data_IF_616091526385
#
_entry.id   IF_616091526385
#
_cell.length_a   1.000
_cell.length_b   1.000
_cell.length_c   1.000
_cell.angle_alpha   90.00
_cell.angle_beta   90.00
_cell.angle_gamma   90.00
#
_symmetry.space_group_name_H-M   'P 1'
#
loop_
_entity.id
_entity.type
_entity.pdbx_description
1 polymer ?
#
# COMPACT_ATOMS: atom_id res chain seq x y z
N UNK A 1 -9.48 33.94 4.58
CA UNK A 1 -9.06 32.75 5.18
C UNK A 1 -8.69 31.91 3.73
N UNK A 2 -8.30 32.58 2.27
CA UNK A 2 -7.56 31.74 1.33
C UNK A 2 -6.01 31.39 1.33
N UNK A 3 -5.17 32.23 2.00
CA UNK A 3 -3.81 31.81 2.19
C UNK A 3 -3.30 30.98 2.72
N UNK A 4 -4.16 30.28 3.90
CA UNK A 4 -3.48 29.24 4.36
C UNK A 4 -3.37 28.00 3.77
N UNK A 5 -4.69 28.13 2.94
CA UNK A 5 -5.01 26.42 1.75
C UNK A 5 -3.86 26.75 0.49
N UNK A 6 -3.22 27.33 0.43
CA UNK A 6 -2.03 27.40 -0.67
C UNK A 6 -1.03 27.33 -0.37
N UNK A 7 -0.50 27.28 0.83
CA UNK A 7 0.74 26.82 1.37
C UNK A 7 1.05 25.54 1.94
N UNK A 8 -0.19 24.98 2.21
CA UNK A 8 -0.03 23.45 2.55
C UNK A 8 0.27 22.65 1.40
N UNK A 9 0.51 23.00 0.14
CA UNK A 9 1.01 21.58 -0.91
C UNK A 9 1.91 22.01 -1.40
N UNK A 10 2.36 23.19 -1.76
CA UNK A 10 3.60 23.57 -2.23
C UNK A 10 5.01 23.06 -1.14
N UNK A 11 4.66 22.92 -0.23
CA UNK A 11 6.27 22.50 0.73
C UNK A 11 5.95 21.80 1.53
N UNK A 12 4.99 20.50 1.22
CA UNK A 12 5.52 19.52 1.76
C UNK A 12 6.33 18.22 1.69
N UNK A 13 6.89 17.98 2.57
CA UNK A 13 8.38 17.20 2.06
C UNK A 13 7.83 15.62 1.68
N UNK A 14 8.61 15.28 1.02
CA UNK A 14 8.55 14.03 0.13
C UNK A 14 8.75 12.87 0.81
N UNK A 15 9.22 12.51 2.43
CA UNK A 15 8.62 11.55 3.24
C UNK A 15 7.79 12.00 4.41
N UNK A 16 7.10 12.74 4.44
CA UNK A 16 5.61 13.31 4.88
C UNK A 16 4.64 13.47 4.70
N UNK A 17 3.39 12.90 5.91
CA UNK A 17 2.21 12.21 5.41
C UNK A 17 1.77 13.62 4.51
N UNK A 18 0.35 13.49 4.18
CA UNK A 18 -0.35 13.95 3.41
C UNK A 18 -0.97 15.73 4.41
N UNK A 19 -0.59 15.90 5.52
CA UNK A 19 -1.19 17.09 6.34
C UNK A 19 0.97 17.38 6.43
N UNK A 20 1.65 16.96 6.26
CA UNK A 20 3.27 17.39 6.35
C UNK A 20 3.51 17.06 7.74
N UNK A 21 2.78 16.38 9.26
CA UNK A 21 3.05 16.77 10.33
C UNK A 21 3.81 15.46 10.91
N UNK A 22 3.67 14.36 10.06
CA UNK A 22 4.33 13.07 10.74
C UNK A 22 5.48 12.45 9.64
N UNK A 23 6.68 12.37 9.62
CA UNK A 23 7.27 11.72 8.84
C UNK A 23 7.08 10.13 8.43
N UNK A 24 6.25 9.58 7.31
CA UNK A 24 6.05 8.34 7.27
C UNK A 24 7.30 7.30 6.99
N UNK A 25 8.54 7.90 6.47
CA UNK A 25 9.75 7.38 6.64
C UNK A 25 10.46 6.56 7.59
N UNK A 26 9.53 7.23 8.88
CA UNK A 26 10.57 7.29 10.66
C UNK A 26 9.18 6.13 11.14
N UNK A 27 9.77 4.84 11.18
CA UNK A 27 8.53 3.98 12.33
C UNK A 27 8.36 4.55 13.51
N UNK A 28 9.32 5.20 14.15
CA UNK A 28 9.06 5.75 15.49
C UNK A 28 8.14 6.79 15.60
N UNK A 29 8.23 7.75 14.56
CA UNK A 29 7.25 8.98 14.08
C UNK A 29 5.55 8.64 14.07
N UNK A 30 6.07 7.49 12.70
CA UNK A 30 4.77 6.87 12.84
C UNK A 30 3.65 5.80 14.06
N UNK A 31 4.45 5.39 14.75
CA UNK A 31 4.03 4.45 15.69
C UNK A 31 3.38 5.61 16.67
N UNK A 32 4.56 6.80 17.25
CA UNK A 32 4.03 8.00 18.43
C UNK A 32 2.30 8.25 17.37
N UNK A 33 2.65 9.13 16.42
CA UNK A 33 1.36 9.00 15.85
C UNK A 33 -0.17 8.53 15.83
N UNK A 34 0.54 7.07 15.75
CA UNK A 34 -1.31 5.86 15.91
C UNK A 34 -1.15 5.79 17.55
N UNK A 35 -0.13 5.43 18.19
CA UNK A 35 -0.44 5.72 19.19
C UNK A 35 -1.07 6.52 19.73
N UNK A 36 -0.80 8.08 19.39
CA UNK A 36 -1.43 9.31 20.08
C UNK A 36 -3.15 8.99 19.77
N UNK A 37 -3.56 8.59 17.90
CA UNK A 37 -4.90 8.96 17.84
C UNK A 37 -5.57 7.18 18.28
N UNK A 38 -4.86 6.20 18.86
CA UNK A 38 -5.25 5.06 19.57
C UNK A 38 -6.33 5.44 21.03
N UNK A 39 -5.24 5.64 21.67
CA UNK A 39 -4.78 6.62 22.90
C UNK A 39 -6.35 7.65 22.92
N UNK A 40 -6.67 8.42 22.15
CA UNK A 40 -7.91 9.34 21.95
C UNK A 40 -8.99 8.21 21.62
N UNK A 41 -8.87 7.20 20.57
CA UNK A 41 -10.24 6.60 20.49
C UNK A 41 -10.71 5.42 21.46
N UNK A 42 -9.40 4.88 22.36
CA UNK A 42 -9.90 3.74 23.02
C UNK A 42 -9.21 4.17 24.67
N UNK A 43 -9.90 5.29 25.02
CA UNK A 43 -9.03 5.54 26.78
C UNK A 43 -8.90 4.49 27.71
N UNK A 44 -7.62 4.31 27.90
CA UNK A 44 -7.42 3.09 28.93
C UNK A 44 -6.72 1.85 28.15
N UNK A 45 -7.02 1.20 26.84
CA UNK A 45 -6.88 0.74 26.23
C UNK A 45 -4.87 0.53 25.64
N UNK A 46 -4.58 -0.67 26.19
CA UNK A 46 -3.12 -1.07 26.00
C UNK A 46 -2.65 -0.94 25.08
N UNK A 47 -1.22 -0.39 24.86
CA UNK A 47 -0.87 -0.17 23.41
C UNK A 47 0.11 -0.90 23.19
N UNK A 48 0.68 -2.08 24.19
CA UNK A 48 1.51 -3.01 23.87
C UNK A 48 2.04 -3.94 23.12
N UNK A 49 0.63 -4.75 22.33
CA UNK A 49 0.76 -5.26 21.42
C UNK A 49 1.02 -4.83 20.04
N UNK A 50 0.69 -3.59 19.69
CA UNK A 50 1.17 -2.05 18.54
C UNK A 50 2.28 -2.00 18.73
N UNK A 51 3.01 -1.32 20.23
CA UNK A 51 4.22 -1.23 20.13
C UNK A 51 5.29 -2.49 20.00
N UNK A 52 4.86 -3.45 20.00
CA UNK A 52 5.94 -4.75 19.46
C UNK A 52 5.49 -5.27 18.25
N UNK A 53 4.23 -4.80 17.92
CA UNK A 53 4.23 -5.18 16.01
C UNK A 53 5.15 -4.11 15.40
N UNK A 54 5.09 -3.17 15.90
CA UNK A 54 6.21 -1.77 14.86
C UNK A 54 7.59 -2.23 15.66
N UNK A 55 7.85 -3.03 16.71
CA UNK A 55 9.33 -3.22 16.77
C UNK A 55 9.78 -4.16 15.66
N UNK A 56 8.77 -5.87 15.58
CA UNK A 56 8.84 -6.46 15.00
C UNK A 56 9.09 -6.35 13.11
N UNK A 57 7.80 -5.24 12.98
CA UNK A 57 7.57 -4.87 11.39
C UNK A 57 8.94 -3.86 11.04
N UNK A 58 9.72 -3.15 11.39
CA UNK A 58 10.79 -2.23 11.52
C UNK A 58 12.13 -3.30 11.43
N UNK A 59 12.08 -4.93 11.94
CA UNK A 59 13.35 -5.58 11.91
C UNK A 59 12.74 -6.37 10.86
N UNK A 60 11.59 -7.08 10.72
CA UNK A 60 11.55 -7.50 9.14
C UNK A 60 11.45 -6.94 8.27
N UNK A 61 11.17 -5.59 7.83
CA UNK A 61 11.54 -5.32 6.94
C UNK A 61 13.45 -4.76 6.70
N UNK A 62 14.26 -4.65 7.96
CA UNK A 62 15.44 -4.25 7.88
C UNK A 62 16.34 -6.29 7.65
N UNK A 63 15.69 -6.98 7.92
CA UNK A 63 16.32 -8.64 7.48
C UNK A 63 16.35 -8.99 8.88
N UNK A 64 16.33 -7.89 9.79
CA UNK A 64 16.71 -8.63 11.84
C UNK A 64 15.53 -9.48 12.39
N UNK A 65 14.63 -9.95 11.35
CA UNK A 65 13.44 -10.72 11.63
C UNK A 65 13.97 -12.19 11.52
N UNK A 66 13.96 -13.46 12.78
CA UNK A 66 13.95 -14.48 12.14
C UNK A 66 13.73 -15.31 10.95
N UNK A 67 14.62 -15.68 10.07
CA UNK A 67 13.83 -16.74 9.46
C UNK A 67 13.50 -16.22 7.84
N UNK A 68 13.69 -14.62 8.15
CA UNK A 68 13.27 -13.36 6.75
C UNK A 68 14.65 -12.65 6.18
N UNK A 69 14.61 -12.65 5.15
CA UNK A 69 15.22 -11.40 4.76
C UNK A 69 14.94 -9.97 4.68
N UNK A 70 15.93 -8.86 4.79
CA UNK A 70 15.30 -7.54 4.40
C UNK A 70 14.20 -7.35 3.42
N UNK A 71 13.44 -6.41 3.24
CA UNK A 71 12.59 -5.65 2.12
C UNK A 71 12.95 -5.40 0.86
N UNK A 72 13.51 -6.16 -0.20
CA UNK A 72 14.38 -5.65 -1.44
C UNK A 72 13.38 -5.27 -2.76
N UNK A 73 12.02 -4.86 -2.31
CA UNK A 73 11.29 -4.44 -3.39
C UNK A 73 11.20 -2.68 -3.32
N UNK A 74 11.15 -2.03 -4.14
CA UNK A 74 11.48 -1.01 -4.13
C UNK A 74 10.32 0.28 -4.23
N UNK A 75 9.07 -0.43 -4.53
CA UNK A 75 7.71 0.52 -4.20
C UNK A 75 7.19 0.13 -2.96
N UNK A 76 6.66 -0.88 -2.68
CA UNK A 76 6.05 -1.02 -1.62
C UNK A 76 7.30 -1.81 -0.80
N UNK A 77 7.65 -0.67 0.01
CA UNK A 77 8.45 -0.15 0.65
C UNK A 77 8.30 -0.07 2.12
N UNK A 78 8.86 0.25 3.11
CA UNK A 78 8.49 0.99 4.72
C UNK A 78 7.72 1.95 4.54
N UNK A 79 8.31 2.44 3.96
CA UNK A 79 7.20 4.36 3.70
C UNK A 79 5.97 4.01 3.51
N UNK A 80 5.60 3.08 2.26
CA UNK A 80 4.26 2.96 1.60
C UNK A 80 3.53 2.02 2.82
N UNK A 81 4.06 0.56 4.01
CA UNK A 81 2.87 0.42 4.98
C UNK A 81 3.22 1.32 5.82
N UNK A 82 3.84 1.97 6.39
CA UNK A 82 4.21 3.24 7.53
C UNK A 82 3.16 4.09 7.02
N UNK A 83 2.83 4.84 6.07
CA UNK A 83 2.10 5.70 5.51
C UNK A 83 0.30 5.16 5.54
N UNK A 84 0.07 4.14 5.09
CA UNK A 84 -0.92 3.50 4.99
C UNK A 84 -1.53 3.14 6.64
N UNK A 85 -0.72 2.69 7.48
CA UNK A 85 -0.95 2.00 8.64
C UNK A 85 -1.13 3.70 9.53
N UNK A 86 -0.49 4.39 9.34
CA UNK A 86 -1.62 5.68 9.75
C UNK A 86 -2.40 6.38 9.22
N UNK A 87 -2.76 5.96 7.75
CA UNK A 87 -4.41 6.27 7.47
C UNK A 87 -5.30 5.26 8.26
N UNK A 88 -5.11 4.31 8.41
CA UNK A 88 -5.96 3.80 9.02
C UNK A 88 -6.04 3.73 9.78
N UNK A 89 -4.98 4.45 10.74
CA UNK A 89 -5.25 4.89 12.23
C UNK A 89 -6.62 5.82 12.60
N UNK A 90 -6.51 6.82 11.63
CA UNK A 90 -7.10 7.93 11.14
C UNK A 90 -8.54 7.60 11.35
N UNK A 91 -8.67 6.68 9.84
CA UNK A 91 -10.26 6.26 9.52
C UNK A 91 -10.75 5.41 10.43
N UNK A 92 -10.02 4.83 11.61
CA UNK A 92 -10.41 3.83 12.77
C UNK A 92 -11.06 5.32 13.42
N UNK A 93 -10.28 6.17 13.90
CA UNK A 93 -10.89 7.27 14.96
C UNK A 93 -12.01 8.06 14.47
N UNK A 94 -11.93 8.08 13.10
CA UNK A 94 -13.30 9.00 12.11
C UNK A 94 -14.12 7.67 12.65
N UNK A 95 -14.26 6.67 12.20
CA UNK A 95 -15.37 5.49 12.10
C UNK A 95 -15.77 6.06 13.20
N UNK A 96 -15.17 5.58 14.67
CA UNK A 96 -15.33 5.16 15.90
C UNK A 96 -16.12 6.72 16.52
N UNK A 97 -15.52 7.39 16.07
CA UNK A 97 -16.43 9.18 16.17
C UNK A 97 -17.80 9.04 15.55
N UNK A 98 -18.03 8.32 14.33
CA UNK A 98 -19.23 8.47 13.25
C UNK A 98 -20.36 7.78 13.83
N UNK A 99 -20.30 6.46 14.08
CA UNK A 99 -21.08 5.49 14.36
C UNK A 99 -21.60 5.22 15.78
N UNK A 100 -22.84 4.74 15.83
CA UNK A 100 -23.25 4.59 17.40
C UNK A 100 -22.77 3.21 18.05
N UNK A 101 -22.59 3.66 19.67
CA UNK A 101 -22.05 2.57 20.77
C UNK A 101 -21.87 1.27 20.08
N UNK A 102 -22.96 0.60 19.48
CA UNK A 102 -23.02 -0.96 19.06
C UNK A 102 -22.34 -0.62 17.75
N UNK A 103 -22.35 0.02 17.20
CA UNK A 103 -21.48 -0.67 15.96
C UNK A 103 -20.02 -0.07 15.96
N UNK A 104 -19.39 0.27 16.98
CA UNK A 104 -18.22 1.12 17.33
C UNK A 104 -17.28 -1.04 17.12
N UNK A 105 -16.49 -0.48 16.79
CA UNK A 105 -15.35 -1.79 16.65
C UNK A 105 -14.84 -2.11 17.99
N UNK A 106 -14.41 -0.82 18.16
CA UNK A 106 -13.35 -1.35 19.65
C UNK A 106 -12.44 -1.17 19.55
N UNK A 107 -11.41 -1.45 20.75
CA UNK A 107 -10.06 -1.59 21.16
C UNK A 107 -9.53 -2.57 20.30
N UNK A 108 -10.09 -3.71 20.70
CA UNK A 108 -9.82 -5.27 20.34
C UNK A 108 -9.46 -5.23 18.23
N UNK A 109 -10.61 -4.81 17.70
CA UNK A 109 -10.51 -4.91 16.53
C UNK A 109 -9.59 -4.16 15.63
N UNK A 110 -9.60 -2.59 16.29
CA UNK A 110 -8.85 -1.61 15.82
C UNK A 110 -7.24 -2.05 15.89
N UNK A 111 -6.84 -2.31 16.88
CA UNK A 111 -5.46 -3.47 17.14
C UNK A 111 -4.95 -4.21 16.10
N UNK A 112 -5.77 -5.37 15.41
CA UNK A 112 -6.20 -6.32 14.93
C UNK A 112 -5.62 -5.81 13.29
N UNK A 113 -6.72 -4.83 13.19
CA UNK A 113 -6.17 -3.81 11.77
C UNK A 113 -5.37 -3.46 11.79
N UNK A 114 -4.58 -2.60 12.78
CA UNK A 114 -3.59 -1.78 12.78
C UNK A 114 -1.88 -2.81 12.42
N UNK A 115 -2.42 -4.04 13.20
CA UNK A 115 -1.82 -5.50 13.15
C UNK A 115 -1.63 -5.63 11.30
N UNK A 116 -2.79 -5.86 11.32
CA UNK A 116 -2.72 -6.14 9.77
C UNK A 116 -1.87 -5.35 8.90
N UNK A 117 -2.33 -4.38 9.16
CA UNK A 117 -2.05 -3.09 7.98
C UNK A 117 -0.12 -3.21 7.76
N UNK A 118 0.04 -3.05 9.50
CA UNK A 118 2.05 -3.41 9.29
C UNK A 118 2.29 -4.75 8.51
N UNK A 119 1.79 -5.62 8.26
CA UNK A 119 2.36 -6.40 7.69
C UNK A 119 1.17 -7.04 6.33
N UNK A 120 0.79 -6.09 5.74
CA UNK A 120 -0.36 -6.45 4.91
C UNK A 120 0.18 -6.91 3.59
N UNK A 121 2.07 -6.26 3.66
CA UNK A 121 2.77 -6.67 2.14
C UNK A 121 3.67 -7.64 2.62
N UNK A 122 3.57 -7.74 4.17
CA UNK A 122 4.75 -8.80 4.40
C UNK A 122 5.39 -10.36 3.55
N UNK A 123 4.26 -10.35 2.34
CA UNK A 123 4.01 -11.74 1.62
C UNK A 123 5.34 -11.20 0.74
N UNK A 124 5.50 -9.94 -0.02
CA UNK A 124 7.00 -9.39 -0.20
C UNK A 124 8.43 -9.99 0.11
N UNK A 125 8.57 -10.20 1.05
CA UNK A 125 9.58 -10.45 2.17
C UNK A 125 9.80 -11.76 1.90
N UNK A 126 11.06 -11.98 1.63
CA UNK A 126 11.57 -13.74 1.23
C UNK A 126 12.24 -14.24 2.36
N UNK A 127 11.75 -16.10 2.64
CA UNK A 127 11.91 -16.37 3.74
C UNK A 127 13.33 -17.29 3.32
N UNK A 128 14.17 -17.17 4.53
CA UNK A 128 15.35 -17.07 3.99
C UNK A 128 15.60 -18.77 3.20
N UNK A 129 14.90 -19.87 3.64
CA UNK A 129 14.96 -21.44 3.52
C UNK A 129 13.82 -21.63 2.47
N UNK A 130 12.66 -21.16 2.15
CA UNK A 130 11.34 -21.43 1.50
C UNK A 130 11.50 -20.85 0.44
N UNK A 131 12.28 -19.65 0.26
CA UNK A 131 12.28 -19.24 -1.16
C UNK A 131 13.36 -18.44 -1.89
N UNK A 132 14.33 -19.88 -1.57
CA UNK A 132 16.31 -19.93 -2.09
C UNK A 132 16.34 -19.64 -3.50
N UNK A 133 14.79 -19.91 -4.81
CA UNK A 133 15.04 -20.06 -5.71
C UNK A 133 14.61 -18.82 -6.27
N UNK A 134 14.40 -17.64 -5.27
CA UNK A 134 13.68 -16.19 -5.77
C UNK A 134 14.67 -15.56 -5.03
N UNK A 135 14.89 -14.41 -6.15
CA UNK A 135 16.51 -13.62 -6.14
C UNK A 135 15.81 -12.04 -5.82
N UNK A 136 14.77 -11.71 -5.83
CA UNK A 136 13.60 -10.97 -5.78
C UNK A 136 12.04 -10.73 -4.86
N UNK A 137 12.00 -9.87 -3.83
CA UNK A 137 10.18 -10.35 -3.44
C UNK A 137 9.57 -9.70 -4.03
N UNK A 138 9.24 -8.59 -5.28
CA UNK A 138 8.53 -8.03 -6.42
C UNK A 138 8.52 -9.47 -7.23
N UNK A 139 8.59 -10.58 -7.28
CA UNK A 139 8.54 -12.25 -7.86
C UNK A 139 7.22 -12.43 -6.93
N UNK A 140 6.83 -12.18 -6.12
CA UNK A 140 5.65 -12.47 -5.57
C UNK A 140 4.45 -11.68 -5.69
N UNK A 141 4.49 -10.70 -6.45
CA UNK A 141 3.62 -9.88 -6.58
C UNK A 141 2.18 -9.90 -6.88
N UNK A 142 1.70 -11.37 -7.70
CA UNK A 142 0.90 -11.96 -7.83
C UNK A 142 0.46 -13.09 -6.90
N UNK A 143 0.94 -12.78 -5.41
CA UNK A 143 0.41 -13.67 -4.69
C UNK A 143 1.14 -13.08 -3.51
N UNK A 144 1.45 -12.02 -2.98
CA UNK A 144 1.83 -11.36 -2.04
C UNK A 144 0.52 -11.34 -0.83
N UNK A 145 -0.23 -10.88 -1.29
CA UNK A 145 -1.65 -11.05 0.01
C UNK A 145 -1.31 -12.06 0.30
N UNK A 146 -1.50 -13.40 -0.19
CA UNK A 146 -1.59 -14.62 0.53
C UNK A 146 -0.60 -14.52 1.31
N UNK A 147 0.62 -14.95 0.43
CA UNK A 147 1.45 -14.64 1.45
C UNK A 147 1.94 -13.91 2.81
N UNK A 148 1.05 -12.71 2.82
CA UNK A 148 0.95 -12.25 4.16
C UNK A 148 -0.28 -12.47 4.93
N UNK A 149 -0.65 -12.73 4.39
CA UNK A 149 -2.16 -13.80 5.23
C UNK A 149 -1.51 -14.83 6.22
N UNK A 150 -0.72 -16.18 5.21
CA UNK A 150 0.29 -17.17 6.11
C UNK A 150 1.18 -16.68 6.58
N UNK A 151 1.98 -15.25 6.73
CA UNK A 151 2.47 -14.76 7.65
C UNK A 151 1.70 -14.47 8.96
N UNK A 152 0.62 -13.60 9.10
CA UNK A 152 -0.20 -13.06 9.42
C UNK A 152 -0.72 -14.39 10.42
N UNK A 153 -1.03 -15.57 10.11
CA UNK A 153 -1.25 -16.89 10.67
C UNK A 153 -0.65 -17.42 11.60
N UNK A 154 0.86 -16.99 11.17
CA UNK A 154 1.74 -17.48 12.14
C UNK A 154 2.30 -16.40 13.52
N UNK A 155 2.55 -15.06 13.02
CA UNK A 155 2.55 -14.34 13.79
C UNK A 155 1.54 -13.64 14.94
N UNK A 156 0.65 -13.78 14.15
CA UNK A 156 -0.43 -13.16 15.38
C UNK A 156 -0.51 -13.97 16.67
N UNK A 157 -0.71 -15.38 16.65
CA UNK A 157 -0.42 -16.53 17.89
C UNK A 157 0.86 -15.97 18.68
N UNK A 158 2.19 -15.67 18.20
CA UNK A 158 3.05 -15.32 19.20
C UNK A 158 2.97 -13.89 19.65
N UNK A 159 2.17 -12.72 18.95
CA UNK A 159 2.15 -11.64 19.76
C UNK A 159 1.23 -11.51 20.54
N UNK A 160 0.56 -13.01 21.05
CA UNK A 160 -0.60 -13.42 21.91
C UNK A 160 -2.22 -12.49 21.65
N UNK A 161 -2.13 -12.73 19.70
CA UNK A 161 -3.51 -12.80 19.22
C UNK A 161 -3.89 -13.51 18.53
N UNK A 162 -3.99 -14.65 19.00
CA UNK A 162 -4.49 -16.21 18.26
C UNK A 162 -6.04 -15.87 17.96
N UNK A 163 -6.50 -15.21 18.44
CA UNK A 163 -8.62 -15.45 18.35
C UNK A 163 -8.54 -14.46 16.78
N UNK A 164 -7.22 -13.46 16.95
CA UNK A 164 -7.41 -12.18 15.82
C UNK A 164 -7.13 -13.11 14.32
N UNK A 165 -6.57 -14.39 14.40
CA UNK A 165 -6.13 -14.99 12.98
C UNK A 165 -7.07 -15.28 11.83
N UNK A 166 -7.75 -15.80 12.14
CA UNK A 166 -8.75 -16.29 11.07
C UNK A 166 -9.37 -14.73 10.07
N UNK A 167 -9.81 -13.32 11.21
CA UNK A 167 -10.27 -12.34 10.67
C UNK A 167 -9.23 -11.53 10.19
N UNK A 168 -7.98 -11.23 10.27
CA UNK A 168 -6.83 -11.24 10.31
C UNK A 168 -6.75 -11.12 8.97
N UNK A 169 -6.01 -12.56 8.51
CA UNK A 169 -5.76 -13.42 7.40
C UNK A 169 -7.03 -13.20 6.55
N UNK A 170 -7.87 -13.11 6.65
CA UNK A 170 -9.33 -12.53 5.72
C UNK A 170 -9.32 -11.16 5.17
N UNK A 171 -9.11 -10.39 6.29
CA UNK A 171 -9.30 -8.93 5.71
C UNK A 171 -8.02 -8.24 5.42
N UNK A 172 -6.94 -8.77 4.91
CA UNK A 172 -5.74 -8.33 4.24
C UNK A 172 -6.03 -8.92 3.20
N UNK A 173 -6.83 -9.45 2.60
CA UNK A 173 -6.69 -9.84 0.95
C UNK A 173 -7.78 -8.54 0.44
N UNK A 174 -8.45 -7.81 1.66
CA UNK A 174 -8.70 -6.21 0.93
C UNK A 174 -7.95 -5.03 0.21
N UNK A 175 -6.82 -5.57 0.90
CA UNK A 175 -5.74 -4.38 0.12
C UNK A 175 -5.31 -5.26 -1.31
N UNK A 176 -5.59 -5.99 -1.66
CA UNK A 176 -5.03 -7.10 -3.05
C UNK A 176 -6.22 -7.30 -3.83
N UNK A 177 -6.08 -8.13 -5.12
CA UNK A 177 -6.96 -8.80 -6.26
C UNK A 177 -6.61 -10.43 -6.28
N UNK A 178 -6.25 -10.98 -4.74
CA UNK A 178 -6.27 -12.42 -5.84
C UNK A 178 -7.38 -13.19 -5.00
N UNK A 179 -8.15 -12.16 -4.06
CA UNK A 179 -9.72 -12.77 -3.93
C UNK A 179 -10.58 -12.06 -4.43
N UNK A 180 -11.50 -12.39 -5.05
CA UNK A 180 -12.97 -11.98 -4.84
C UNK A 180 -13.67 -10.99 -3.91
N UNK A 181 -13.84 -9.72 -3.41
CA UNK A 181 -14.23 -9.65 -2.29
C UNK A 181 -15.49 -10.01 -1.80
N UNK A 182 -16.67 -10.29 -3.04
CA UNK A 182 -17.64 -10.62 -2.58
C UNK A 182 -17.80 -12.31 -1.82
N UNK A 183 -16.63 -13.06 -2.35
CA UNK A 183 -16.58 -14.28 -1.80
C UNK A 183 -15.56 -14.33 -0.10
N UNK A 184 -15.16 -13.06 0.32
CA UNK A 184 -14.86 -12.83 1.39
C UNK A 184 -16.24 -12.72 2.94
N UNK A 185 -16.41 -14.19 3.24
CA UNK A 185 -17.14 -14.04 4.54
C UNK A 185 -16.54 -13.99 5.76
N UNK A 186 -17.42 -13.15 6.89
CA UNK A 186 -17.42 -12.85 7.87
C UNK A 186 -17.91 -12.80 8.76
N UNK A 187 -18.38 -13.71 10.02
CA UNK A 187 -19.85 -13.71 10.85
C UNK A 187 -19.78 -12.14 11.52
N UNK A 188 -19.20 -11.38 12.04
CA UNK A 188 -19.28 -10.18 12.55
C UNK A 188 -18.97 -9.02 11.28
N UNK A 189 -20.36 -7.81 11.18
CA UNK A 189 -20.12 -7.18 9.90
C UNK A 189 -19.10 -5.77 10.26
N UNK A 190 -18.79 -5.82 11.82
CA UNK A 190 -17.22 -5.21 12.16
C UNK A 190 -16.29 -5.28 11.41
N UNK A 191 -15.99 -6.76 11.39
CA UNK A 191 -14.84 -6.96 10.99
C UNK A 191 -14.69 -6.89 8.99
N UNK A 192 -15.97 -6.93 8.63
CA UNK A 192 -16.08 -6.84 7.02
C UNK A 192 -15.81 -5.13 7.23
N UNK A 193 -16.05 -4.19 7.98
CA UNK A 193 -15.79 -2.64 8.49
C UNK A 193 -14.05 -2.48 8.72
N UNK A 194 -13.27 -3.20 9.22
CA UNK A 194 -12.09 -3.01 9.26
C UNK A 194 -11.70 -3.61 7.60
N UNK A 195 -11.77 -4.57 6.97
CA UNK A 195 -11.09 -4.67 5.76
C UNK A 195 -11.56 -3.60 4.66
N UNK A 196 -12.94 -2.86 5.12
CA UNK A 196 -13.17 -1.97 4.27
C UNK A 196 -11.84 -0.31 4.47
N UNK A 197 -11.91 -0.26 5.75
CA UNK A 197 -11.07 0.62 6.25
C UNK A 197 -9.66 0.55 5.78
N UNK A 198 -8.92 -1.06 6.00
CA UNK A 198 -7.67 -1.90 5.54
C UNK A 198 -7.39 -1.30 4.01
N UNK A 199 -8.39 -1.95 3.16
CA UNK A 199 -8.09 -1.88 1.19
C UNK A 199 -8.72 -0.23 1.26
N UNK A 200 -8.88 0.59 2.04
CA UNK A 200 -9.52 1.78 2.03
C UNK A 200 -8.30 3.02 2.31
N UNK A 201 -7.33 2.56 3.66
CA UNK A 201 -5.81 2.98 3.51
C UNK A 201 -4.93 2.81 2.63
N UNK A 202 -4.81 1.78 2.23
CA UNK A 202 -3.91 1.20 1.17
C UNK A 202 -3.61 1.68 0.04
N UNK A 203 -4.93 2.02 -0.94
CA UNK A 203 -5.16 2.88 -1.68
C UNK A 203 -5.36 3.90 -1.57
N UNK A 204 -5.72 4.81 -1.04
CA UNK A 204 -5.90 6.20 -0.64
C UNK A 204 -4.03 6.55 0.24
N UNK A 205 -3.84 6.20 0.87
CA UNK A 205 -2.35 6.56 0.96
C UNK A 205 -1.43 6.70 -0.14
N UNK A 206 -1.45 5.24 -0.73
CA UNK A 206 0.06 5.04 -1.75
C UNK A 206 -0.45 6.31 -2.76
N UNK A 207 -1.61 6.66 -3.26
CA UNK A 207 -1.86 7.38 -4.26
C UNK A 207 -2.03 8.87 -3.98
N UNK A 208 -1.99 9.48 -2.70
CA UNK A 208 -1.86 10.35 -2.43
C UNK A 208 -0.51 10.64 -1.90
N UNK A 209 0.64 10.05 -1.42
CA UNK A 209 1.82 10.15 -1.67
C UNK A 209 2.44 11.20 -2.51
N UNK A 210 3.03 12.13 -1.93
CA UNK A 210 3.94 13.30 -2.68
C UNK A 210 4.72 12.61 -3.99
N UNK A 211 5.18 11.95 -3.92
CA UNK A 211 6.32 11.29 -4.86
C UNK A 211 5.21 9.84 -5.36
N UNK A 212 4.04 9.97 -5.73
CA UNK A 212 3.47 8.86 -6.15
C UNK A 212 3.44 8.39 -7.81
N UNK A 213 3.49 9.50 -8.30
CA UNK A 213 3.92 9.52 -9.96
C UNK A 213 5.44 9.09 -10.30
N UNK A 214 6.41 9.57 -9.66
CA UNK A 214 8.01 9.03 -9.88
C UNK A 214 8.02 7.51 -9.36
N UNK A 215 7.57 7.69 -8.25
CA UNK A 215 7.37 5.92 -7.76
C UNK A 215 7.02 4.97 -9.00
N UNK A 216 5.80 5.09 -9.27
CA UNK A 216 4.74 4.53 -10.53
C UNK A 216 6.06 4.43 -11.71
N UNK A 217 6.68 5.52 -11.95
CA UNK A 217 7.44 5.15 -13.43
C UNK A 217 8.59 4.78 -12.70
N UNK A 218 9.22 4.87 -11.68
CA UNK A 218 11.01 4.61 -11.49
C UNK A 218 10.54 2.79 -10.78
N UNK A 219 10.01 2.72 -9.83
CA UNK A 219 9.88 1.82 -9.01
C UNK A 219 8.82 0.79 -9.16
N UNK A 220 7.84 1.15 -9.23
CA UNK A 220 6.52 0.28 -9.06
C UNK A 220 6.42 -0.35 -10.88
N UNK A 221 6.61 0.20 -12.16
CA UNK A 221 6.94 -0.30 -13.58
C UNK A 221 8.02 -1.54 -12.79
N UNK A 222 9.39 -1.10 -12.45
CA UNK A 222 9.91 -2.21 -12.10
C UNK A 222 9.67 -3.49 -11.74
N UNK A 223 9.16 -3.87 -10.36
CA UNK A 223 8.61 -4.52 -9.68
C UNK A 223 7.14 -5.18 -10.71
N UNK A 224 6.73 -4.69 -11.14
CA UNK A 224 5.50 -5.18 -12.65
C UNK A 224 6.21 -6.19 -13.21
N UNK A 225 7.40 -5.43 -13.61
CA UNK A 225 8.03 -6.30 -15.21
C UNK A 225 8.71 -7.89 -14.08
N UNK A 226 9.13 -7.42 -13.25
CA UNK A 226 9.51 -8.73 -12.23
C UNK A 226 8.70 -9.22 -12.04
N UNK A 227 7.46 -9.24 -11.42
CA UNK A 227 6.46 -9.55 -10.98
C UNK A 227 5.11 -10.05 -12.06
N UNK A 228 5.76 -10.11 -13.34
CA UNK A 228 4.93 -10.43 -14.31
C UNK A 228 3.43 -9.74 -15.03
N UNK A 229 3.54 -8.27 -14.23
CA UNK A 229 2.04 -7.81 -14.20
C UNK A 229 2.75 -7.04 -15.38
N UNK A 230 3.77 -6.35 -15.49
CA UNK A 230 3.93 -5.33 -17.38
C UNK A 230 4.00 -6.13 -18.23
N UNK A 231 4.42 -7.41 -18.04
CA UNK A 231 4.49 -8.48 -19.69
C UNK A 231 4.13 -9.72 -18.92
N UNK A 232 2.99 -10.31 -19.54
CA UNK A 232 2.32 -11.73 -18.88
C UNK A 232 2.54 -12.47 -20.15
N UNK A 233 2.88 -13.98 -19.62
CA UNK A 233 3.27 -14.74 -20.68
C UNK A 233 1.39 -15.31 -20.53
N UNK A 234 1.15 -15.41 -22.42
CA UNK A 234 0.06 -15.90 -22.91
C UNK A 234 -0.23 -16.98 -23.11
N UNK A 235 0.93 -17.52 -23.96
CA UNK A 235 1.19 -19.52 -23.64
C UNK A 235 2.40 -19.42 -24.35
N UNK A 236 3.10 -20.47 -24.47
CA UNK A 236 4.66 -20.78 -24.62
C UNK A 236 4.79 -20.00 -25.61
N UNK A 237 6.25 -19.19 -25.37
CA UNK A 237 6.48 -17.93 -26.24
C UNK A 237 5.67 -17.14 -26.74
N UNK A 238 4.65 -16.74 -26.42
CA UNK A 238 3.61 -15.66 -26.78
C UNK A 238 3.72 -14.68 -25.25
N UNK A 239 4.02 -13.34 -25.16
CA UNK A 239 3.62 -12.54 -24.43
C UNK A 239 2.66 -11.53 -24.25
N UNK A 240 2.06 -11.03 -23.84
CA UNK A 240 1.18 -10.17 -23.78
C UNK A 240 1.69 -8.88 -22.96
N UNK A 241 2.25 -7.45 -23.80
CA UNK A 241 2.55 -6.08 -22.90
C UNK A 241 1.54 -5.68 -22.59
N UNK A 242 1.02 -5.64 -21.09
CA UNK A 242 0.53 -4.83 -20.41
C UNK A 242 1.00 -3.13 -20.54
N UNK A 243 2.49 -3.07 -19.86
CA UNK A 243 2.81 -1.57 -19.49
C UNK A 243 4.39 -1.84 -20.48
N UNK A 244 4.46 -1.11 -21.67
CA UNK A 244 5.79 -1.18 -22.49
C UNK A 244 6.68 0.22 -21.63
N UNK A 245 6.18 0.63 -20.37
CA UNK A 245 7.45 1.44 -19.78
C UNK A 245 6.63 2.19 -18.30
N UNK A 246 7.52 3.14 -17.58
CA UNK A 246 7.00 3.96 -16.42
C UNK A 246 6.31 4.63 -17.08
N UNK A 247 6.50 5.09 -18.51
CA UNK A 247 5.73 6.77 -18.73
C UNK A 247 4.07 6.18 -19.11
N UNK A 248 4.58 4.67 -19.86
CA UNK A 248 3.18 3.99 -20.53
C UNK A 248 2.05 3.26 -18.95
N UNK A 249 2.90 3.12 -18.17
CA UNK A 249 1.70 2.97 -16.76
C UNK A 249 1.27 4.25 -16.40
N UNK A 250 1.35 5.76 -16.35
CA UNK A 250 1.58 6.57 -16.00
C UNK A 250 0.32 7.04 -16.32
N UNK A 251 0.50 7.00 -18.08
CA UNK A 251 -0.60 7.21 -19.29
C UNK A 251 -2.05 6.13 -18.67
N UNK A 252 -1.79 5.22 -18.17
CA UNK A 252 -2.90 4.24 -17.91
C UNK A 252 -3.42 4.77 -16.37
N UNK A 253 -2.83 5.45 -15.51
CA UNK A 253 -3.24 5.72 -14.16
C UNK A 253 -4.59 6.86 -13.78
N UNK A 254 -4.99 7.85 -14.89
CA UNK A 254 -6.09 8.34 -14.59
C UNK A 254 -7.19 7.32 -14.97
N UNK A 255 -7.08 6.23 -15.70
CA UNK A 255 -8.78 5.60 -16.21
C UNK A 255 -8.38 4.46 -14.90
N UNK A 256 -7.19 4.04 -14.83
CA UNK A 256 -6.97 2.76 -13.75
C UNK A 256 -7.76 3.54 -12.02
N UNK A 257 -7.15 5.19 -11.79
CA UNK A 257 -8.08 5.92 -10.33
C UNK A 257 -9.43 5.84 -10.69
N UNK A 258 -9.85 6.19 -11.80
CA UNK A 258 -11.23 6.11 -11.87
C UNK A 258 -12.33 5.20 -11.95
N UNK A 259 -11.75 3.86 -12.37
CA UNK A 259 -11.98 2.71 -11.94
C UNK A 259 -12.25 2.44 -10.42
N UNK A 260 -10.72 2.54 -10.23
CA UNK A 260 -10.73 2.56 -8.12
C UNK A 260 -11.40 2.86 -7.44
N UNK A 261 -11.47 4.24 -7.83
CA UNK A 261 -12.68 5.14 -7.55
C UNK A 261 -13.89 4.86 -7.11
N UNK A 262 -15.02 4.27 -8.30
CA UNK A 262 -15.82 3.72 -8.71
C UNK A 262 -16.09 2.33 -8.13
N UNK A 263 -15.06 1.50 -8.40
CA UNK A 263 -15.71 0.09 -8.17
C UNK A 263 -15.08 -0.29 -6.58
N UNK A 264 -14.02 0.12 -6.40
CA UNK A 264 -13.32 -0.26 -4.71
C UNK A 264 -13.75 0.49 -3.74
N UNK A 265 -13.20 2.28 -3.63
CA UNK A 265 -13.56 3.45 -2.76
C UNK A 265 -15.22 3.40 -2.66
N UNK A 266 -15.90 3.65 -3.85
CA UNK A 266 -17.59 3.88 -3.49
C UNK A 266 -18.14 2.66 -3.10
N UNK A 267 -18.11 1.65 -4.19
CA UNK A 267 -19.16 0.57 -4.30
C UNK A 267 -18.60 -0.89 -3.24
N UNK A 268 -17.68 -1.14 -3.02
CA UNK A 268 -17.24 -2.38 -2.40
C UNK A 268 -16.60 -1.58 -0.54
N UNK A 269 -15.99 -0.52 -0.78
CA UNK A 269 -15.60 0.06 0.51
C UNK A 269 -16.38 1.13 1.06
N UNK A 270 -17.45 0.75 0.44
CA UNK A 270 -18.50 1.65 1.30
C UNK A 270 -18.34 3.65 1.27
N UNK A 271 -17.48 4.16 0.36
CA UNK A 271 -16.63 5.18 0.27
C UNK A 271 -16.36 5.53 2.17
N UNK A 272 -15.66 4.56 2.56
CA UNK A 272 -14.66 4.11 4.09
C UNK A 272 -14.01 6.03 4.04
N UNK A 273 -13.10 5.96 2.82
CA UNK A 273 -12.51 7.33 3.51
C UNK A 273 -13.02 8.50 3.36
N UNK A 274 -14.39 8.91 3.87
CA UNK A 274 -15.23 9.56 4.66
C UNK A 274 -14.64 10.16 5.96
N UNK A 275 -14.85 8.44 6.44
CA UNK A 275 -14.42 8.61 7.72
C UNK A 275 -13.53 9.92 8.73
N UNK A 276 -12.46 10.08 7.57
CA UNK A 276 -11.43 11.15 7.18
C UNK A 276 -11.88 12.82 7.87
N UNK A 277 -13.07 12.71 7.10
CA UNK A 277 -13.30 13.98 7.48
C UNK A 277 -14.20 14.38 8.70
N UNK A 278 -14.18 13.66 9.70
CA UNK A 278 -14.36 13.93 10.78
C UNK A 278 -13.47 14.81 11.61
N UNK A 279 -11.87 14.30 11.32
CA UNK A 279 -10.61 14.71 12.01
C UNK A 279 -10.44 15.98 11.86
N UNK A 280 -10.73 16.09 10.50
CA UNK A 280 -10.52 17.68 9.26
C UNK A 280 -11.48 18.39 9.32
N UNK A 281 -12.55 18.60 10.03
CA UNK A 281 -13.57 20.09 9.82
C UNK A 281 -14.31 19.89 8.52
N UNK A 282 -15.05 18.48 8.18
CA UNK A 282 -15.06 17.66 6.80
C UNK A 282 -14.39 17.90 5.65
N UNK A 283 -13.15 18.47 6.14
CA UNK A 283 -12.16 18.10 4.96
C UNK A 283 -11.14 16.85 4.88
N UNK A 284 -11.01 16.51 3.86
CA UNK A 284 -10.40 15.30 3.42
C UNK A 284 -8.78 15.38 2.43
N UNK A 285 -7.65 15.64 3.61
CA UNK A 285 -6.46 15.83 2.99
C UNK A 285 -5.93 15.15 1.68
N UNK A 286 -6.29 13.63 2.68
CA UNK A 286 -5.81 12.42 1.18
C UNK A 286 -6.39 12.87 0.04
N UNK A 287 -7.57 12.78 -0.24
CA UNK A 287 -8.81 13.19 -1.34
C UNK A 287 -8.17 14.13 -2.30
N UNK A 288 -7.93 14.92 -0.85
CA UNK A 288 -6.92 17.09 -1.81
C UNK A 288 -5.98 16.52 -2.18
N UNK A 289 -5.05 15.63 -1.93
CA UNK A 289 -3.88 15.18 -1.97
C UNK A 289 -3.51 14.37 -3.50
N UNK A 290 -4.79 13.52 -3.97
CA UNK A 290 -5.00 12.58 -4.68
C UNK A 290 -5.19 13.45 -6.11
N UNK A 291 -5.97 14.07 -5.87
CA UNK A 291 -6.50 14.86 -6.76
C UNK A 291 -5.49 15.74 -7.59
N UNK A 292 -4.73 16.29 -6.24
CA UNK A 292 -3.42 16.81 -6.81
C UNK A 292 -2.72 16.35 -7.84
N UNK A 293 -2.26 15.18 -7.49
CA UNK A 293 -1.33 14.24 -8.24
C UNK A 293 -2.59 13.86 -9.59
N UNK A 294 -3.35 13.54 -9.62
CA UNK A 294 -4.02 12.98 -10.67
C UNK A 294 -4.06 14.48 -11.87
N UNK A 295 -4.10 15.38 -11.12
CA UNK A 295 -4.50 16.63 -11.96
C UNK A 295 -3.33 16.98 -12.55
N UNK A 296 -2.03 16.65 -11.69
CA UNK A 296 -0.70 16.97 -12.19
C UNK A 296 -0.05 15.92 -13.47
N UNK A 297 -0.69 14.96 -13.21
CA UNK A 297 -0.47 13.48 -14.01
C UNK A 297 -1.01 14.66 -15.32
N UNK A 298 -2.53 14.50 -15.58
CA UNK A 298 -2.58 14.99 -16.81
C UNK A 298 -2.29 16.01 -17.70
N UNK A 299 -1.82 16.86 -16.96
CA UNK A 299 -1.33 18.18 -16.84
C UNK A 299 -0.20 17.58 -18.35
N UNK A 300 1.39 16.39 -17.27
CA UNK A 300 2.30 15.97 -17.83
C UNK A 300 1.80 15.30 -19.02
N UNK A 301 0.77 14.39 -19.07
CA UNK A 301 0.27 13.83 -20.06
C UNK A 301 -0.28 14.28 -21.94
N UNK A 302 -0.96 15.69 -20.89
CA UNK A 302 -1.19 16.55 -22.43
C UNK A 302 0.20 17.39 -22.79
N UNK A 303 1.26 17.87 -21.58
CA UNK A 303 2.25 18.51 -22.69
C UNK A 303 3.24 17.66 -23.01
N UNK A 304 3.07 16.00 -22.89
CA UNK A 304 4.16 15.36 -23.15
C UNK A 304 5.46 15.34 -22.42
N UNK A 305 5.69 16.02 -22.20
CA UNK A 305 6.61 16.54 -20.91
C UNK A 305 6.87 15.84 -19.36
N UNK A 306 7.59 14.44 -19.94
CA UNK A 306 8.03 14.03 -18.37
C UNK A 306 8.93 14.43 -17.36
N UNK A 307 10.03 15.43 -17.95
CA UNK A 307 10.75 16.00 -16.94
C UNK A 307 10.29 17.13 -15.81
N UNK A 308 8.55 17.12 -16.47
CA UNK A 308 7.76 17.64 -14.92
C UNK A 308 7.49 17.01 -13.68
N UNK A 309 7.76 15.81 -13.65
CA UNK A 309 8.13 14.40 -12.52
C UNK A 309 9.85 14.29 -11.98
N UNK A 310 9.95 15.18 -11.78
CA UNK A 310 10.91 15.64 -11.02
C UNK A 310 11.63 15.34 -9.47
N UNK A 311 10.38 15.46 -8.60
CA UNK A 311 10.67 14.80 -7.07
C UNK A 311 11.31 13.34 -6.73
N UNK A 312 12.53 13.65 -5.84
CA UNK A 312 12.69 12.70 -5.30
C UNK A 312 12.82 11.90 -4.06
N UNK A 313 11.75 10.60 -4.74
CA UNK A 313 11.12 9.88 -3.36
C UNK A 313 12.40 9.27 -2.60
N UNK A 314 12.56 9.78 -1.41
CA UNK A 314 13.17 8.72 -0.80
C UNK A 314 13.23 7.02 -0.61
N UNK A 315 14.96 7.06 -0.53
CA UNK A 315 15.18 5.18 -0.85
C UNK A 315 15.38 4.53 0.69
N UNK A 316 14.81 3.32 1.27
CA UNK A 316 15.21 2.66 2.29
C UNK A 316 15.47 1.74 2.05
N UNK A 317 15.99 1.29 1.12
CA UNK A 317 16.86 -0.03 0.74
C UNK A 317 18.23 0.40 1.11
N UNK A 318 18.74 -0.58 1.77
CA UNK A 318 20.43 -0.02 2.46
C UNK A 318 20.95 -0.29 1.26
N UNK A 319 21.19 0.97 1.04
CA UNK A 319 22.13 1.58 -0.10
C UNK A 319 21.61 1.18 -1.82
N UNK A 320 22.22 2.18 -2.81
CA UNK A 320 22.54 1.35 -4.07
C UNK A 320 22.03 0.14 -4.46
N UNK A 321 22.47 -1.12 -4.04
CA UNK A 321 22.26 -2.19 -4.46
C UNK A 321 21.23 -2.68 -4.67
N UNK A 322 20.34 -2.23 -3.65
CA UNK A 322 18.84 -3.46 -4.44
C UNK A 322 18.38 -2.63 -5.32
N UNK A 323 18.47 -1.21 -6.07
CA UNK A 323 17.81 -0.42 -6.93
C UNK A 323 18.50 -1.19 -8.01
N UNK A 324 20.10 -1.20 -7.85
CA UNK A 324 20.80 -2.08 -8.95
C UNK A 324 20.16 -3.63 -9.47
N UNK A 325 20.33 -3.90 -8.38
CA UNK A 325 19.46 -5.26 -8.31
C UNK A 325 18.47 -5.62 -9.19
N UNK A 326 17.52 -4.96 -9.04
CA UNK A 326 16.07 -4.95 -9.79
C UNK A 326 16.18 -4.25 -10.87
N UNK A 327 17.05 -3.00 -11.17
CA UNK A 327 17.84 -3.14 -12.48
C UNK A 327 18.21 -4.24 -13.29
N UNK A 328 19.11 -4.79 -12.93
CA UNK A 328 19.57 -6.25 -13.35
C UNK A 328 18.20 -7.20 -14.14
N UNK A 329 17.72 -6.97 -13.02
CA UNK A 329 16.55 -8.23 -13.16
C UNK A 329 15.52 -7.99 -14.17
N UNK A 330 15.07 -6.28 -13.94
CA UNK A 330 14.04 -6.18 -15.45
C UNK A 330 15.03 -6.01 -16.43
N UNK A 331 16.36 -5.99 -17.12
CA UNK A 331 16.93 -5.95 -18.26
C UNK A 331 17.27 -7.03 -18.81
N UNK A 332 17.81 -8.13 -17.49
CA UNK A 332 17.44 -9.11 -18.27
C UNK A 332 16.37 -10.08 -18.91
N UNK A 333 15.47 -9.61 -18.25
CA UNK A 333 13.81 -10.26 -18.43
C UNK A 333 13.47 -9.64 -19.49
N UNK A 334 13.49 -8.33 -19.86
CA UNK A 334 13.41 -7.78 -21.04
C UNK A 334 14.06 -8.18 -22.31
N UNK A 335 15.72 -8.44 -22.14
CA UNK A 335 16.25 -8.81 -22.99
C UNK A 335 15.80 -9.98 -23.14
N UNK A 336 15.45 -11.38 -22.26
CA UNK A 336 15.32 -12.57 -22.58
C UNK A 336 13.50 -12.47 -23.44
N UNK A 337 13.24 -11.34 -23.60
CA UNK A 337 11.59 -11.32 -24.71
C UNK A 337 12.54 -10.58 -25.69
N UNK A 338 13.16 -10.00 -26.08
CA UNK A 338 13.62 -9.02 -27.42
C UNK A 338 13.61 -9.99 -28.37
N UNK A 339 13.31 -11.63 -28.04
CA UNK A 339 13.84 -12.28 -29.15
C UNK A 339 12.14 -12.89 -29.44
N UNK A 340 11.42 -12.58 -29.17
CA UNK A 340 10.29 -13.06 -28.94
C UNK A 340 8.47 -12.20 -29.83
N UNK A 341 7.65 -13.06 -30.65
CA UNK A 341 6.44 -12.43 -30.71
C UNK A 341 5.86 -11.42 -29.22
N UNK A 342 5.94 -10.80 -29.73
CA UNK A 342 5.28 -9.59 -28.16
C UNK A 342 3.74 -8.85 -28.97
N UNK A 343 2.50 -9.38 -28.46
CA UNK A 343 1.53 -8.66 -28.77
C UNK A 343 1.28 -7.71 -27.89
N UNK A 344 0.60 -6.64 -28.57
CA UNK A 344 0.33 -5.40 -28.39
C UNK A 344 -1.23 -5.12 -27.99
N UNK A 345 -1.86 -5.85 -26.92
CA UNK A 345 -3.43 -5.26 -27.18
C UNK A 345 -3.44 -3.85 -26.67
N UNK A 346 -4.53 -3.35 -27.11
CA UNK A 346 -5.09 -2.26 -27.07
C UNK A 346 -6.21 -2.16 -25.59
N UNK A 347 -6.00 -1.81 -24.71
CA UNK A 347 -5.97 -2.18 -23.27
C UNK A 347 -7.25 -2.05 -22.87
N UNK A 348 -7.79 -3.02 -22.32
CA UNK A 348 -8.95 -3.30 -21.12
C UNK A 348 -8.24 -2.92 -20.25
N UNK A 349 -8.04 -2.53 -19.17
CA UNK A 349 -7.48 -2.37 -18.07
C UNK A 349 -8.16 -2.82 -17.15
N UNK A 350 -7.71 -4.64 -17.12
CA UNK A 350 -8.50 -5.34 -16.11
C UNK A 350 -7.33 -4.97 -14.56
N UNK A 351 -8.19 -4.48 -13.11
CA UNK A 351 -7.66 -4.49 -12.28
C UNK A 351 -6.63 -5.55 -11.73
N UNK A 352 -5.03 -5.13 -11.73
CA UNK A 352 -4.33 -6.00 -10.68
C UNK A 352 -4.58 -5.86 -9.21
#
# INVERSE_FOLDING_TARGET
MTDKKRIMSQDRRNDFDVTNTVQVSNPIAVRNAVRALFADAFPGASFDKLWLAFYDFERLFAGRFPGYRGCDTTYHDLQHTLDMTLALARLIVGYERSVEPSDRLGPQRAQMAIVTSLFHDSGYIRHIERDQDFTNGAQFTLQHVSRSADFLRRYLPELGMAKDVAVSSMIVHFTGYELDLDQIELDDPRDIICGHLLGTADMMAQVADRCYLEKCRDRLYKEFVVGGIAVENAAPGEFQVRYKSGNDLLRKTPVFYQQVMRDRLHRKFNRAYRYIEVLYDGQNPYIDAIRNNISHLVRVIKAGDWTLLRREPPCFLGVATGISEIEKLVRRQLAAMSGMKIDFESSVLMPV
#
